data_IF_165177912436
#
_entry.id   IF_165177912436
#
_cell.length_a   1.000
_cell.length_b   1.000
_cell.length_c   1.000
_cell.angle_alpha   90.00
_cell.angle_beta   90.00
_cell.angle_gamma   90.00
#
_symmetry.space_group_name_H-M   'P 1'
#
loop_
_entity.id
_entity.type
_entity.pdbx_description
1 polymer ?
#
# COMPACT_ATOMS: atom_id res chain seq x y z
N UNK A 1 55.98 76.59 15.67
CA UNK A 1 55.67 75.64 16.23
C UNK A 1 54.71 75.09 16.04
N UNK A 2 54.05 74.35 14.88
CA UNK A 2 52.92 74.13 14.30
C UNK A 2 51.97 72.71 14.42
N UNK A 3 50.79 73.18 14.37
CA UNK A 3 49.98 72.12 14.34
C UNK A 3 49.47 70.69 13.82
N UNK A 4 49.64 69.71 14.94
CA UNK A 4 48.73 68.32 13.76
C UNK A 4 47.82 68.23 13.28
N UNK A 5 46.99 67.77 11.73
CA UNK A 5 46.10 67.55 11.59
C UNK A 5 45.98 66.57 11.04
N UNK A 6 45.06 65.22 11.62
CA UNK A 6 44.99 64.09 11.50
C UNK A 6 43.69 63.80 10.00
N UNK A 7 43.64 63.84 8.96
CA UNK A 7 42.84 63.22 8.34
C UNK A 7 42.24 62.16 8.75
N UNK A 8 40.71 62.16 8.50
CA UNK A 8 39.67 61.05 8.91
C UNK A 8 39.17 60.50 7.51
N UNK A 9 39.11 59.64 7.17
CA UNK A 9 39.20 58.98 6.04
C UNK A 9 37.73 57.87 6.54
N UNK A 10 36.52 58.71 6.26
CA UNK A 10 35.44 57.96 6.12
C UNK A 10 34.89 56.83 5.95
N UNK A 11 34.99 55.96 6.05
CA UNK A 11 34.79 54.51 5.41
C UNK A 11 32.93 54.19 5.75
N UNK A 12 32.32 54.90 4.36
CA UNK A 12 30.40 54.57 4.66
C UNK A 12 30.31 52.66 4.17
N UNK A 13 30.01 52.27 5.20
CA UNK A 13 29.53 51.28 5.55
C UNK A 13 28.47 51.11 4.52
N UNK A 14 28.34 50.79 2.94
CA UNK A 14 26.64 50.16 2.23
C UNK A 14 26.32 49.20 3.05
N UNK A 15 25.32 49.35 3.89
CA UNK A 15 24.94 48.10 4.59
C UNK A 15 23.83 47.67 3.52
N UNK A 16 24.29 46.90 2.42
CA UNK A 16 23.57 46.06 1.39
C UNK A 16 22.25 44.96 2.39
N UNK A 17 21.08 45.95 2.65
CA UNK A 17 20.17 44.64 3.32
C UNK A 17 20.04 43.80 2.24
N UNK A 18 20.60 42.77 2.27
CA UNK A 18 19.91 41.26 1.25
C UNK A 18 18.61 41.58 1.73
N UNK A 19 17.14 41.72 1.50
CA UNK A 19 15.90 41.62 1.19
C UNK A 19 16.08 39.94 0.69
N UNK A 20 16.22 38.88 1.13
CA UNK A 20 15.68 37.96 0.36
C UNK A 20 14.39 37.80 0.32
N UNK A 21 14.12 38.16 -0.73
CA UNK A 21 12.68 38.15 -1.41
C UNK A 21 12.07 36.37 -1.90
N UNK A 22 12.08 35.86 -0.77
CA UNK A 22 11.36 34.38 -0.66
C UNK A 22 10.70 34.31 -2.04
N UNK A 23 10.91 33.60 -3.43
CA UNK A 23 10.22 33.96 -4.51
C UNK A 23 8.52 33.56 -4.13
N UNK A 24 7.77 34.79 -4.46
CA UNK A 24 6.44 34.35 -4.12
C UNK A 24 6.13 33.02 -4.75
N UNK A 25 5.39 31.96 -4.62
CA UNK A 25 4.92 30.52 -5.07
C UNK A 25 3.95 31.21 -5.83
N UNK A 26 4.41 31.69 -7.33
CA UNK A 26 2.87 31.97 -7.91
C UNK A 26 1.27 31.43 -8.06
N UNK A 27 1.44 30.37 -7.60
CA UNK A 27 0.74 28.97 -7.54
C UNK A 27 0.18 28.70 -6.32
N UNK A 28 0.41 29.73 -4.93
CA UNK A 28 0.18 29.56 -3.32
C UNK A 28 -1.29 29.15 -3.35
N UNK A 29 -1.94 30.40 -4.00
CA UNK A 29 -3.30 30.30 -3.96
C UNK A 29 -4.19 29.69 -4.89
N UNK A 30 -4.07 29.17 -5.79
CA UNK A 30 -4.02 28.17 -6.22
C UNK A 30 -4.16 26.73 -5.48
N UNK A 31 -2.78 26.46 -5.25
CA UNK A 31 -2.77 25.52 -4.47
C UNK A 31 -3.29 25.33 -3.07
N UNK A 32 -3.76 26.17 -2.57
CA UNK A 32 -4.53 26.41 -1.33
C UNK A 32 -5.97 25.77 -1.67
N UNK A 33 -6.37 26.96 -2.60
CA UNK A 33 -7.64 26.92 -3.04
C UNK A 33 -8.04 25.22 -3.76
N UNK A 34 -7.19 24.22 -4.46
CA UNK A 34 -7.23 22.77 -4.75
C UNK A 34 -6.86 21.83 -3.53
N UNK A 35 -6.49 22.14 -2.74
CA UNK A 35 -6.27 21.52 -1.89
C UNK A 35 -7.60 21.64 -0.63
N UNK A 36 -8.16 23.05 -0.39
CA UNK A 36 -9.24 23.06 0.32
C UNK A 36 -10.66 22.10 -0.27
N UNK A 37 -10.41 21.92 -2.16
CA UNK A 37 -11.61 21.62 -2.99
C UNK A 37 -11.33 20.06 -2.28
N UNK A 38 -10.34 19.36 -2.56
CA UNK A 38 -9.60 18.03 -2.37
C UNK A 38 -10.13 17.94 -0.58
N UNK A 39 -9.76 18.69 0.53
CA UNK A 39 -10.73 18.54 2.08
C UNK A 39 -12.02 18.47 1.99
N UNK A 40 -12.91 19.44 1.11
CA UNK A 40 -14.62 18.86 0.82
C UNK A 40 -15.15 17.73 0.12
N UNK A 41 -14.15 17.29 -0.63
CA UNK A 41 -14.32 16.19 -1.56
C UNK A 41 -14.32 15.12 -0.46
N UNK A 42 -13.54 14.78 0.40
CA UNK A 42 -12.53 14.08 1.27
C UNK A 42 -14.25 13.76 2.24
N UNK A 43 -14.50 14.67 2.78
CA UNK A 43 -15.69 14.93 3.44
C UNK A 43 -16.99 14.81 3.30
N UNK A 44 -17.30 14.80 1.93
CA UNK A 44 -18.12 14.65 1.05
C UNK A 44 -18.61 12.55 0.78
N UNK A 45 -17.10 12.11 0.90
CA UNK A 45 -17.09 10.99 0.76
C UNK A 45 -17.22 10.57 2.42
N UNK A 46 -16.57 10.63 2.96
CA UNK A 46 -16.46 10.35 4.35
C UNK A 46 -17.29 10.58 4.93
N UNK A 47 -18.33 11.50 4.86
CA UNK A 47 -19.78 12.03 6.13
C UNK A 47 -20.78 10.72 5.17
N UNK A 48 -20.69 11.03 3.90
CA UNK A 48 -21.59 9.73 3.47
C UNK A 48 -21.67 8.48 3.34
N UNK A 49 -20.19 7.68 3.35
CA UNK A 49 -19.85 6.56 4.28
C UNK A 49 -20.37 6.18 5.67
N UNK A 50 -19.86 6.99 6.69
CA UNK A 50 -20.40 7.43 7.93
C UNK A 50 -22.24 7.01 8.37
N UNK A 51 -22.67 7.89 7.47
CA UNK A 51 -24.02 7.75 7.57
C UNK A 51 -25.05 6.79 6.81
N UNK A 52 -24.39 6.18 5.63
CA UNK A 52 -25.14 5.10 5.18
C UNK A 52 -24.90 3.93 4.91
N UNK A 53 -23.49 3.67 5.48
CA UNK A 53 -22.98 2.66 5.33
C UNK A 53 -22.19 1.88 6.62
N UNK A 54 -21.57 2.25 7.57
CA UNK A 54 -20.72 2.21 8.69
C UNK A 54 -21.87 1.49 9.67
N UNK A 55 -21.51 0.26 9.90
CA UNK A 55 -20.03 0.01 9.88
C UNK A 55 -19.31 -1.18 8.39
N UNK A 56 -20.36 -1.04 7.76
CA UNK A 56 -19.97 -1.90 6.39
C UNK A 56 -18.51 -1.70 5.36
N UNK A 57 -18.18 -2.63 4.77
CA UNK A 57 -16.91 -2.15 4.10
C UNK A 57 -16.89 -0.81 3.25
N UNK A 58 -17.78 -0.87 2.45
CA UNK A 58 -17.84 -0.08 0.94
C UNK A 58 -19.49 0.83 1.41
N UNK A 59 -19.93 1.67 0.66
CA UNK A 59 -20.52 2.50 0.31
C UNK A 59 -21.12 2.69 -0.94
N UNK A 60 -22.23 2.03 -1.33
CA UNK A 60 -23.01 2.22 -2.66
C UNK A 60 -23.67 3.54 -2.42
N UNK A 61 -23.11 4.66 -3.24
CA UNK A 61 -23.11 6.16 -2.97
C UNK A 61 -24.63 6.14 -3.44
N UNK A 62 -24.98 6.03 -4.63
CA UNK A 62 -26.30 6.13 -5.61
C UNK A 62 -27.76 5.40 -4.65
N UNK A 63 -27.77 4.34 -4.03
CA UNK A 63 -28.35 3.43 -3.53
C UNK A 63 -28.61 3.81 -2.10
N UNK A 64 -27.49 4.37 -1.82
CA UNK A 64 -27.03 4.98 0.35
C UNK A 64 -27.29 3.27 0.68
N UNK A 65 -26.77 2.71 0.47
CA UNK A 65 -26.76 1.18 0.76
C UNK A 65 -25.25 0.30 0.77
N UNK A 66 -24.50 -0.60 0.89
CA UNK A 66 -23.24 -1.01 0.98
C UNK A 66 -23.44 -2.52 0.47
N UNK A 67 -22.12 -2.56 0.48
CA UNK A 67 -21.38 -3.76 0.12
C UNK A 67 -20.11 -4.41 1.35
N UNK A 68 -20.49 -5.50 1.77
CA UNK A 68 -19.28 -6.08 2.58
C UNK A 68 -17.84 -6.60 1.55
N UNK A 69 -17.04 -5.93 0.94
CA UNK A 69 -16.12 -6.18 -0.51
C UNK A 69 -14.87 -7.48 0.17
N UNK A 70 -15.08 -7.48 1.35
CA UNK A 70 -13.74 -8.55 1.57
C UNK A 70 -13.98 -9.64 1.75
N UNK A 71 -15.67 -9.99 1.97
CA UNK A 71 -15.73 -11.27 1.94
C UNK A 71 -16.84 -11.45 0.33
N UNK A 72 -16.57 -10.78 -0.69
CA UNK A 72 -17.78 -10.29 -1.39
C UNK A 72 -16.29 -10.35 -2.80
N UNK A 73 -15.15 -9.45 -2.96
CA UNK A 73 -14.51 -9.09 -3.93
C UNK A 73 -13.69 -10.37 -4.33
N UNK A 74 -13.61 -10.67 -5.67
CA UNK A 74 -13.36 -11.95 -6.08
C UNK A 74 -14.16 -13.20 -5.55
N UNK A 75 -14.58 -13.21 -4.71
CA UNK A 75 -15.57 -14.55 -3.97
C UNK A 75 -16.93 -14.43 -4.62
N UNK A 76 -16.59 -15.01 -6.26
CA UNK A 76 -18.26 -14.40 -7.25
C UNK A 76 -19.45 -15.33 -6.68
N UNK A 77 -19.09 -16.15 -5.55
CA UNK A 77 -20.02 -17.54 -5.32
C UNK A 77 -20.60 -17.65 -4.03
N UNK A 78 -19.42 -16.21 -3.38
CA UNK A 78 -19.82 -16.26 -1.94
C UNK A 78 -19.63 -17.79 -1.32
N UNK A 79 -18.65 -18.14 -1.63
CA UNK A 79 -18.08 -19.21 -0.58
C UNK A 79 -17.05 -18.99 0.61
N UNK A 80 -18.11 -19.47 1.86
CA UNK A 80 -17.51 -19.54 3.35
C UNK A 80 -17.70 -17.78 3.78
N UNK A 81 -19.13 -17.30 3.07
CA UNK A 81 -19.42 -16.14 3.69
C UNK A 81 -20.33 -16.75 4.79
N UNK A 82 -20.43 -16.20 6.13
CA UNK A 82 -21.26 -16.47 7.30
C UNK A 82 -22.65 -15.49 6.94
N UNK A 83 -23.47 -16.00 7.22
CA UNK A 83 -24.23 -15.02 6.98
C UNK A 83 -24.88 -14.08 8.55
N UNK A 84 -23.40 -14.47 9.51
CA UNK A 84 -23.56 -13.44 10.45
C UNK A 84 -22.50 -12.46 10.53
N UNK A 85 -21.61 -12.12 9.18
CA UNK A 85 -20.83 -10.96 8.50
C UNK A 85 -21.22 -9.98 8.56
N UNK A 86 -20.49 -8.95 8.99
CA UNK A 86 -21.49 -7.56 9.15
C UNK A 86 -20.39 -6.36 8.63
N UNK A 87 -19.41 -6.85 7.84
CA UNK A 87 -18.58 -5.79 7.64
C UNK A 87 -17.17 -6.01 8.70
N UNK A 88 -16.11 -4.88 7.96
CA UNK A 88 -14.81 -5.09 8.93
C UNK A 88 -14.84 -3.19 9.19
N UNK A 89 -16.04 -2.60 8.57
CA UNK A 89 -15.72 -1.25 8.25
C UNK A 89 -14.15 -0.60 7.62
N UNK A 90 -13.78 -1.29 6.55
CA UNK A 90 -12.98 -1.19 5.36
C UNK A 90 -12.59 0.45 5.05
N UNK A 91 -13.58 1.08 5.00
CA UNK A 91 -13.92 2.74 4.18
C UNK A 91 -13.32 3.17 5.66
N UNK A 92 -13.55 3.05 6.70
CA UNK A 92 -13.07 3.51 8.13
C UNK A 92 -11.54 3.52 7.87
N UNK A 93 -11.27 2.02 8.13
CA UNK A 93 -9.52 1.82 8.16
C UNK A 93 -8.80 2.34 7.04
N UNK A 94 -9.54 2.31 5.50
CA UNK A 94 -8.73 3.30 4.94
C UNK A 94 -8.79 4.78 4.72
N UNK A 95 -9.58 5.26 5.46
CA UNK A 95 -9.73 6.92 5.87
C UNK A 95 -8.95 6.99 7.26
N UNK A 96 -8.95 6.23 7.73
CA UNK A 96 -7.57 6.97 9.54
C UNK A 96 -6.57 7.67 8.55
N UNK A 97 -5.35 7.30 7.50
CA UNK A 97 -4.26 7.67 7.46
C UNK A 97 -4.69 9.25 6.89
N UNK A 98 -6.08 9.03 5.96
CA UNK A 98 -6.05 10.91 5.83
C UNK A 98 -6.89 11.66 6.88
N UNK A 99 -7.79 11.56 7.79
CA UNK A 99 -7.96 11.73 8.37
C UNK A 99 -6.75 12.74 9.38
N UNK A 100 -5.70 11.74 10.07
CA UNK A 100 -4.47 12.21 10.51
C UNK A 100 -3.73 13.65 9.53
N UNK A 101 -3.58 12.81 7.98
CA UNK A 101 -3.04 13.78 7.46
C UNK A 101 -3.53 15.23 6.85
N UNK A 102 -5.26 15.10 7.34
CA UNK A 102 -5.75 16.51 6.74
C UNK A 102 -5.88 17.02 8.66
N UNK A 103 -5.36 16.32 9.56
CA UNK A 103 -5.31 17.23 10.99
C UNK A 103 -6.72 16.65 11.78
N UNK A 104 -7.79 15.96 10.86
CA UNK A 104 -8.84 15.87 11.63
C UNK A 104 -8.61 14.63 13.12
N UNK A 105 -7.89 15.29 13.91
CA UNK A 105 -7.43 14.06 15.11
C UNK A 105 -8.72 13.80 15.64
N UNK A 106 -9.84 14.41 15.75
CA UNK A 106 -10.88 13.79 17.22
C UNK A 106 -11.39 13.02 16.07
N UNK A 107 -11.70 12.89 14.99
CA UNK A 107 -12.74 12.29 14.43
C UNK A 107 -12.00 10.88 14.07
N UNK A 108 -10.50 11.24 14.11
CA UNK A 108 -9.62 10.07 13.73
C UNK A 108 -8.95 9.30 15.58
N UNK A 109 -9.27 9.80 16.44
CA UNK A 109 -9.30 9.07 17.38
C UNK A 109 -10.56 8.55 17.72
N UNK A 110 -11.53 9.12 17.75
CA UNK A 110 -12.97 8.36 17.98
C UNK A 110 -13.31 6.96 16.48
N UNK A 111 -12.98 7.22 15.51
CA UNK A 111 -12.49 5.99 14.65
C UNK A 111 -11.90 4.59 15.63
N UNK A 112 -10.33 5.11 15.92
CA UNK A 112 -9.42 4.63 16.51
C UNK A 112 -10.14 3.56 17.67
N UNK A 113 -10.97 4.47 18.44
CA UNK A 113 -12.05 3.65 19.99
C UNK A 113 -13.36 2.78 19.65
N UNK A 114 -13.95 3.22 18.14
CA UNK A 114 -14.49 2.22 17.76
C UNK A 114 -14.40 1.01 17.22
N UNK A 115 -13.15 1.23 16.16
CA UNK A 115 -12.28 -0.28 15.61
C UNK A 115 -11.89 -1.29 16.77
N UNK A 116 -11.35 -0.48 18.26
CA UNK A 116 -10.95 -1.50 18.98
C UNK A 116 -11.42 -2.04 19.77
N UNK A 117 -12.81 -1.41 20.23
CA UNK A 117 -14.04 -2.27 20.66
C UNK A 117 -15.15 -3.00 19.91
N UNK A 118 -15.22 -2.50 18.81
CA UNK A 118 -15.83 -3.22 17.59
C UNK A 118 -15.27 -4.15 16.82
N UNK A 119 -14.17 -3.97 16.18
CA UNK A 119 -13.91 -5.11 15.53
C UNK A 119 -13.08 -6.07 15.78
N UNK A 120 -13.34 -7.19 15.15
CA UNK A 120 -12.80 -8.50 15.13
C UNK A 120 -12.65 -9.41 13.96
N UNK A 121 -10.99 -9.96 13.97
CA UNK A 121 -10.72 -10.32 12.49
C UNK A 121 -11.19 -12.02 13.25
N UNK A 122 -11.50 -12.36 13.82
CA UNK A 122 -12.29 -13.59 15.13
C UNK A 122 -13.50 -14.04 13.86
N UNK A 123 -13.53 -14.22 12.77
CA UNK A 123 -14.82 -14.05 12.16
C UNK A 123 -14.69 -15.33 10.68
N UNK A 124 -16.05 -16.09 10.19
CA UNK A 124 -16.06 -17.13 10.07
C UNK A 124 -16.48 -16.66 8.59
N UNK A 125 -15.37 -15.78 7.96
CA UNK A 125 -15.13 -15.35 6.06
C UNK A 125 -14.08 -15.57 5.61
N UNK A 126 -13.97 -15.72 4.41
CA UNK A 126 -12.94 -16.22 3.37
C UNK A 126 -12.77 -14.67 2.97
N UNK A 127 -11.39 -13.96 2.89
CA UNK A 127 -11.18 -13.13 1.99
C UNK A 127 -10.13 -12.96 1.45
N UNK A 128 -9.72 -12.57 0.27
CA UNK A 128 -8.03 -12.10 -0.63
C UNK A 128 -7.29 -11.67 0.17
N UNK A 129 -5.89 -12.77 0.79
CA UNK A 129 -5.03 -12.21 1.05
C UNK A 129 -4.30 -11.06 0.72
N UNK A 130 -3.79 -10.51 -1.06
CA UNK A 130 -3.58 -9.09 -0.95
C UNK A 130 -4.69 -7.95 -0.37
N UNK A 131 -5.88 -8.16 -1.05
CA UNK A 131 -6.77 -7.35 -0.86
C UNK A 131 -7.09 -7.09 0.63
N UNK A 132 -6.69 -7.77 1.50
CA UNK A 132 -6.46 -7.77 3.07
C UNK A 132 -5.36 -7.11 3.46
N UNK A 133 -4.27 -7.61 2.95
CA UNK A 133 -2.79 -7.21 3.61
C UNK A 133 -2.93 -5.60 3.24
N UNK A 134 -3.13 -5.24 1.52
CA UNK A 134 -2.60 -3.95 1.51
C UNK A 134 -3.76 -2.63 2.07
N UNK A 135 -5.29 -3.29 2.17
CA UNK A 135 -5.83 -2.75 2.39
C UNK A 135 -5.93 -2.21 4.14
N UNK A 136 -6.28 -3.13 4.73
CA UNK A 136 -6.74 -3.94 5.80
C UNK A 136 -5.44 -3.37 7.02
N UNK A 137 -4.65 -4.67 6.23
CA UNK A 137 -3.50 -4.25 7.23
C UNK A 137 -2.39 -2.83 6.90
N UNK A 138 -2.31 -2.87 5.87
CA UNK A 138 -1.44 -1.61 5.58
C UNK A 138 -2.30 -0.36 6.30
N UNK A 139 -3.65 0.22 6.04
CA UNK A 139 -4.30 0.56 6.70
C UNK A 139 -4.18 1.01 7.84
N UNK A 140 -3.98 -0.26 8.92
CA UNK A 140 -4.04 0.27 10.32
C UNK A 140 -2.47 0.14 10.87
N UNK A 141 -1.51 -0.48 10.07
CA UNK A 141 -0.37 -0.26 10.14
C UNK A 141 0.33 1.17 9.87
N UNK A 142 -0.07 2.13 8.61
CA UNK A 142 0.42 3.30 8.39
C UNK A 142 -0.39 4.17 9.55
N UNK A 143 -1.48 4.07 9.76
CA UNK A 143 -2.59 4.79 10.52
C UNK A 143 -1.93 4.55 12.18
N UNK A 144 -1.23 3.81 12.71
CA UNK A 144 -0.39 3.50 13.81
C UNK A 144 0.64 4.05 14.13
N UNK A 145 1.74 4.19 12.66
CA UNK A 145 2.74 5.25 12.32
C UNK A 145 2.42 6.62 12.59
N UNK A 146 1.20 6.65 11.92
CA UNK A 146 0.92 8.28 12.49
C UNK A 146 0.70 8.91 13.69
N UNK A 147 -0.63 8.16 14.12
CA UNK A 147 -0.53 8.12 15.77
C UNK A 147 0.70 7.74 16.58
N UNK A 148 1.65 7.59 16.28
CA UNK A 148 2.92 7.32 16.86
C UNK A 148 3.87 7.97 17.21
N UNK A 149 4.03 8.89 15.68
CA UNK A 149 5.17 10.01 15.61
C UNK A 149 5.31 11.13 16.20
N UNK A 150 6.09 10.79 16.84
CA UNK A 150 6.43 12.05 17.88
C UNK A 150 6.11 13.57 17.52
N UNK A 151 6.20 13.76 16.54
CA UNK A 151 5.81 14.96 15.71
C UNK A 151 3.86 15.33 15.65
N UNK A 152 3.62 14.26 15.80
CA UNK A 152 1.93 13.82 15.66
C UNK A 152 1.34 14.60 17.03
N UNK A 153 -0.03 14.98 17.00
CA UNK A 153 -0.63 15.63 18.62
C UNK A 153 -1.04 14.61 19.10
N UNK A 154 -1.08 13.36 18.57
CA UNK A 154 -1.73 12.01 18.80
C UNK A 154 -0.81 11.36 20.32
N UNK A 155 0.38 12.46 20.13
CA UNK A 155 1.21 11.76 21.14
C UNK A 155 1.09 12.50 22.52
N UNK A 156 0.01 13.00 22.92
CA UNK A 156 -0.49 13.37 23.74
C UNK A 156 -1.34 12.72 24.99
N UNK A 157 -1.68 10.99 24.78
CA UNK A 157 -1.63 10.20 25.76
C UNK A 157 -2.71 9.33 25.60
N UNK A 158 -3.87 9.60 23.88
CA UNK A 158 -5.09 8.76 23.97
C UNK A 158 -4.35 7.49 23.29
N UNK A 159 -3.94 7.36 22.82
CA UNK A 159 -3.56 6.52 21.50
C UNK A 159 -3.07 5.19 22.48
N UNK A 160 -2.99 4.09 22.78
CA UNK A 160 -2.29 3.09 23.11
C UNK A 160 -2.11 2.06 22.65
N UNK A 161 -1.66 2.05 21.15
CA UNK A 161 -1.81 1.04 20.21
C UNK A 161 -2.73 0.09 20.05
N UNK A 162 -3.98 0.48 20.15
CA UNK A 162 -5.06 -0.17 20.01
C UNK A 162 -5.00 -0.82 17.99
N UNK A 163 -4.44 -0.26 17.91
CA UNK A 163 -4.31 -0.62 15.99
C UNK A 163 -3.15 -1.04 15.54
N UNK A 164 -2.58 -1.29 16.19
CA UNK A 164 -1.16 -2.36 16.17
C UNK A 164 -1.80 -3.37 16.87
N UNK A 165 -2.44 -3.76 17.75
CA UNK A 165 -3.28 -4.95 18.44
C UNK A 165 -3.63 -5.90 17.40
N UNK A 166 -4.72 -4.66 16.83
CA UNK A 166 -5.48 -5.16 15.62
C UNK A 166 -4.71 -5.86 14.63
N UNK A 167 -3.47 -5.08 14.07
CA UNK A 167 -2.54 -5.40 12.71
C UNK A 167 -2.01 -6.50 12.86
N UNK A 168 -1.72 -6.69 14.38
CA UNK A 168 -0.62 -7.96 14.55
C UNK A 168 -1.65 -9.28 14.50
N UNK A 169 -2.96 -8.97 15.30
CA UNK A 169 -4.35 -10.03 15.41
C UNK A 169 -4.30 -10.19 13.83
N UNK A 170 -4.71 -9.83 13.00
CA UNK A 170 -4.85 -9.99 11.17
C UNK A 170 -3.28 -10.68 10.56
N UNK A 171 -2.60 -10.23 10.88
CA UNK A 171 -1.15 -10.61 10.11
C UNK A 171 -1.01 -12.08 10.66
N UNK A 172 -1.44 -12.55 12.34
CA UNK A 172 -1.11 -13.47 12.63
C UNK A 172 -2.11 -14.58 11.99
N UNK A 173 -2.79 -13.88 11.71
CA UNK A 173 -4.33 -15.28 11.00
C UNK A 173 -3.67 -15.02 9.25
N UNK A 174 -3.12 -14.30 8.49
CA UNK A 174 -2.46 -14.43 7.53
C UNK A 174 -1.31 -15.23 7.43
N UNK A 175 -0.53 -15.90 8.50
CA UNK A 175 0.72 -16.72 8.59
C UNK A 175 0.40 -18.33 7.54
N UNK A 176 -1.26 -18.74 8.32
CA UNK A 176 -1.47 -19.74 7.86
C UNK A 176 -1.45 -19.93 5.88
N UNK A 177 -1.63 -19.05 5.25
CA UNK A 177 -1.45 -18.85 3.68
C UNK A 177 -0.26 -19.42 3.17
N UNK A 178 0.95 -19.12 4.12
CA UNK A 178 2.13 -19.41 3.71
C UNK A 178 2.91 -20.69 3.86
N UNK A 179 1.61 -21.71 4.53
CA UNK A 179 2.18 -22.81 4.84
C UNK A 179 1.88 -23.60 4.11
N UNK A 180 2.59 -23.38 2.66
CA UNK A 180 2.76 -24.10 1.80
C UNK A 180 4.22 -24.86 1.20
N UNK A 181 4.08 -25.73 0.74
CA UNK A 181 5.70 -26.82 -0.30
C UNK A 181 6.62 -25.69 -0.67
N UNK A 182 6.10 -24.49 -1.60
CA UNK A 182 6.64 -23.77 -2.30
C UNK A 182 7.09 -22.62 -1.26
N UNK A 183 6.49 -22.37 -0.17
CA UNK A 183 6.24 -21.01 0.49
C UNK A 183 5.43 -19.78 0.19
N UNK A 184 4.83 -20.09 -1.14
CA UNK A 184 4.15 -18.94 -1.80
C UNK A 184 2.70 -18.87 -1.02
N UNK A 185 2.29 -18.39 -0.78
CA UNK A 185 0.83 -18.16 0.44
C UNK A 185 -0.34 -18.45 -1.05
N UNK A 186 -1.47 -19.01 -0.52
CA UNK A 186 -2.98 -19.18 -0.98
C UNK A 186 -3.42 -17.55 -0.93
N UNK A 187 -3.76 -17.82 -2.12
CA UNK A 187 -4.50 -16.48 -2.40
C UNK A 187 -5.71 -16.14 -1.54
N UNK A 188 -6.48 -16.69 -0.93
CA UNK A 188 -7.59 -16.78 -0.30
C UNK A 188 -7.51 -17.43 1.15
N UNK A 189 -7.80 -16.79 1.97
CA UNK A 189 -7.84 -17.19 3.59
C UNK A 189 -9.03 -17.21 4.08
N UNK A 190 -9.27 -18.27 5.33
CA UNK A 190 -10.50 -17.83 6.08
C UNK A 190 -9.74 -17.19 7.46
N UNK A 191 -10.53 -16.03 7.69
CA UNK A 191 -9.99 -15.37 9.21
C UNK A 191 -10.06 -15.94 10.82
N UNK A 192 -11.23 -17.20 10.67
CA UNK A 192 -11.14 -18.00 11.69
C UNK A 192 -10.48 -18.85 11.55
N UNK A 193 -10.52 -20.01 10.37
CA UNK A 193 -10.08 -21.38 10.24
C UNK A 193 -8.89 -21.37 9.54
N UNK A 194 -8.10 -20.20 9.09
CA UNK A 194 -7.02 -20.71 7.99
C UNK A 194 -7.29 -20.59 6.84
N UNK A 195 -6.29 -21.89 6.27
CA UNK A 195 -6.76 -22.21 4.82
C UNK A 195 -7.54 -23.42 5.32
N UNK A 196 -8.97 -23.31 4.16
CA UNK A 196 -9.86 -24.19 3.68
C UNK A 196 -9.19 -25.37 3.23
N UNK A 197 -9.79 -26.63 3.38
CA UNK A 197 -8.99 -27.89 3.12
C UNK A 197 -9.26 -28.31 1.26
N UNK A 198 -10.06 -27.34 0.73
CA UNK A 198 -10.03 -27.44 -1.03
C UNK A 198 -10.05 -25.94 -1.34
N UNK A 199 -9.15 -25.49 -0.66
CA UNK A 199 -8.65 -24.01 -1.35
C UNK A 199 -7.80 -23.72 -2.60
N UNK A 200 -8.26 -23.07 -2.98
CA UNK A 200 -7.52 -23.11 -4.47
C UNK A 200 -6.31 -22.63 -4.48
N UNK A 201 -4.97 -23.32 -5.19
CA UNK A 201 -3.77 -23.39 -5.42
C UNK A 201 -3.71 -22.02 -5.84
N UNK A 202 -4.36 -21.61 -6.83
CA UNK A 202 -3.99 -20.35 -8.23
C UNK A 202 -3.82 -18.99 -7.09
N UNK A 203 -2.45 -18.33 -7.44
CA UNK A 203 -2.66 -17.07 -6.70
C UNK A 203 -1.79 -16.40 -8.34
N UNK A 204 -1.67 -15.00 -8.18
CA UNK A 204 -1.44 -13.64 -9.12
C UNK A 204 0.15 -13.37 -8.85
N UNK A 205 1.00 -13.00 -9.87
CA UNK A 205 2.24 -12.49 -9.21
C UNK A 205 2.27 -11.18 -8.27
N UNK A 206 1.02 -10.49 -8.49
CA UNK A 206 1.27 -9.41 -7.63
C UNK A 206 0.03 -9.99 -5.73
N UNK A 207 -0.05 -10.84 -6.09
CA UNK A 207 -1.60 -11.58 -5.01
C UNK A 207 0.01 -12.57 -4.12
N UNK A 208 0.71 -12.82 -4.43
CA UNK A 208 1.93 -13.17 -3.81
C UNK A 208 3.23 -12.72 -3.35
N UNK A 209 3.23 -11.42 -4.34
CA UNK A 209 4.73 -10.69 -4.82
C UNK A 209 4.85 -9.57 -3.59
N UNK A 210 3.24 -8.78 -3.25
CA UNK A 210 3.06 -7.53 -2.68
C UNK A 210 2.76 -7.35 -1.08
N UNK A 211 3.31 -8.37 -0.51
CA UNK A 211 3.02 -7.98 0.53
C UNK A 211 4.44 -7.86 1.85
N UNK A 212 5.49 -7.84 1.00
CA UNK A 212 6.62 -7.18 2.04
C UNK A 212 6.58 -5.78 3.18
N UNK A 213 5.51 -4.71 2.36
CA UNK A 213 5.86 -3.35 3.41
C UNK A 213 4.97 -3.37 4.27
N UNK A 214 3.67 -3.75 4.49
CA UNK A 214 2.76 -4.35 5.73
C UNK A 214 3.28 -5.16 6.58
N UNK A 215 3.62 -6.65 5.90
CA UNK A 215 3.66 -7.69 6.75
C UNK A 215 5.41 -6.78 7.86
N UNK A 216 6.47 -6.64 6.79
CA UNK A 216 7.62 -5.86 6.87
C UNK A 216 7.63 -5.10 8.28
N UNK A 217 7.09 -4.09 7.79
CA UNK A 217 6.62 -3.00 8.91
C UNK A 217 6.01 -3.71 10.00
N UNK A 218 4.92 -4.33 9.75
CA UNK A 218 4.51 -4.89 10.92
C UNK A 218 5.74 -5.98 12.00
N UNK A 219 6.64 -6.58 11.51
CA UNK A 219 7.39 -7.16 12.21
C UNK A 219 8.38 -6.29 12.89
N UNK A 220 8.48 -4.60 12.30
CA UNK A 220 9.74 -4.01 13.21
C UNK A 220 8.87 -3.67 14.09
N UNK A 221 7.49 -3.21 14.48
CA UNK A 221 6.89 -2.56 15.35
C UNK A 221 6.18 -3.88 16.55
N UNK A 222 5.99 -5.25 16.30
CA UNK A 222 5.70 -6.06 16.61
C UNK A 222 7.03 -6.68 17.16
N UNK A 223 8.23 -6.60 16.76
CA UNK A 223 9.39 -7.31 17.36
C UNK A 223 9.02 -8.80 16.46
N UNK A 224 8.08 -8.94 16.15
CA UNK A 224 7.59 -11.00 15.31
C UNK A 224 8.51 -10.60 13.96
N UNK A 225 9.33 -11.30 13.52
CA UNK A 225 10.26 -11.67 12.37
C UNK A 225 9.06 -12.37 11.51
N UNK A 226 8.32 -13.18 12.07
CA UNK A 226 7.72 -14.17 10.91
C UNK A 226 6.96 -13.69 9.93
N UNK A 227 6.41 -12.91 9.96
CA UNK A 227 5.60 -11.97 8.89
C UNK A 227 6.76 -11.38 7.75
N UNK A 228 7.73 -10.59 7.89
CA UNK A 228 8.76 -10.14 7.04
C UNK A 228 9.45 -11.62 6.42
N UNK A 229 9.74 -12.35 7.03
CA UNK A 229 10.09 -13.30 6.65
C UNK A 229 9.25 -14.48 5.85
N UNK A 230 7.69 -14.70 5.69
CA UNK A 230 7.23 -15.00 5.11
C UNK A 230 6.78 -14.22 3.67
N UNK A 231 6.73 -13.14 3.85
CA UNK A 231 7.11 -12.45 3.00
C UNK A 231 8.00 -12.41 1.80
N UNK A 232 8.76 -12.12 2.68
CA UNK A 232 10.53 -12.21 1.99
C UNK A 232 10.63 -13.66 1.30
N UNK A 233 10.22 -14.87 1.76
CA UNK A 233 10.42 -16.17 1.54
C UNK A 233 9.49 -16.26 -0.06
N UNK A 234 8.64 -15.53 -0.02
CA UNK A 234 7.41 -15.64 -1.16
C UNK A 234 7.97 -14.97 -2.12
N UNK A 235 9.01 -13.67 -2.10
CA UNK A 235 9.13 -12.75 -3.23
C UNK A 235 10.21 -13.17 -3.71
N UNK A 236 11.14 -14.38 -3.00
CA UNK A 236 12.71 -15.12 -3.35
C UNK A 236 11.96 -15.98 -4.38
N UNK A 237 11.10 -16.76 -3.69
CA UNK A 237 10.25 -18.07 -4.92
C UNK A 237 9.97 -17.46 -6.05
N UNK A 238 9.35 -16.64 -5.74
CA UNK A 238 8.33 -16.15 -7.29
C UNK A 238 9.47 -15.53 -8.17
N UNK A 239 10.42 -14.71 -7.73
CA UNK A 239 11.83 -14.31 -8.29
C UNK A 239 12.11 -15.47 -8.82
N UNK A 240 12.33 -16.69 -8.51
CA UNK A 240 12.94 -17.98 -9.05
C UNK A 240 12.28 -18.09 -10.00
N UNK A 241 11.14 -18.16 -10.22
CA UNK A 241 10.62 -18.51 -10.86
C UNK A 241 10.12 -18.13 -12.42
N UNK A 242 10.77 -16.93 -12.42
CA UNK A 242 11.42 -15.87 -13.60
C UNK A 242 12.08 -16.76 -14.81
N UNK A 243 11.65 -16.06 -16.29
CA UNK A 243 12.20 -16.55 -17.23
C UNK A 243 13.94 -16.41 -17.45
N UNK A 244 14.10 -17.10 -18.31
CA UNK A 244 15.73 -16.17 -18.98
C UNK A 244 15.13 -14.95 -18.99
N UNK A 245 14.57 -14.51 -19.21
CA UNK A 245 14.32 -13.12 -19.99
C UNK A 245 14.07 -12.28 -18.32
N UNK A 246 13.97 -12.59 -17.39
CA UNK A 246 13.79 -11.94 -16.37
C UNK A 246 12.24 -11.56 -16.57
N UNK A 247 11.02 -11.91 -16.90
CA UNK A 247 9.86 -12.27 -16.98
C UNK A 247 9.42 -12.84 -15.84
N UNK A 248 7.78 -12.29 -15.27
CA UNK A 248 7.22 -13.12 -14.89
C UNK A 248 5.93 -13.20 -14.97
N UNK A 249 5.23 -14.68 -15.33
CA UNK A 249 3.70 -14.76 -15.60
C UNK A 249 2.49 -13.59 -14.55
N UNK A 250 1.50 -14.25 -15.34
CA UNK A 250 0.32 -13.45 -13.87
C UNK A 250 -0.08 -14.22 -13.64
N UNK A 251 -0.14 -15.41 -13.57
CA UNK A 251 -0.86 -16.38 -12.64
C UNK A 251 -0.39 -17.73 -12.32
N UNK A 252 -0.14 -17.94 -10.94
CA UNK A 252 0.60 -19.22 -11.21
C UNK A 252 -0.21 -20.85 -9.97
N UNK A 253 0.31 -21.68 -10.34
CA UNK A 253 -0.12 -22.58 -8.89
C UNK A 253 1.25 -22.65 -7.82
N UNK A 254 0.52 -22.74 -6.41
CA UNK A 254 1.50 -22.52 -5.57
C UNK A 254 2.00 -23.80 -5.10
N UNK A 255 1.33 -24.87 -5.12
CA UNK A 255 1.38 -26.59 -4.99
C UNK A 255 2.57 -27.25 -5.96
N UNK A 256 2.41 -26.73 -7.31
CA UNK A 256 3.57 -27.11 -8.23
C UNK A 256 4.44 -26.17 -8.51
N UNK A 257 4.19 -24.91 -8.13
CA UNK A 257 5.47 -23.97 -8.41
C UNK A 257 5.66 -23.39 -10.24
N UNK A 258 4.23 -23.86 -11.06
CA UNK A 258 4.15 -23.57 -12.06
C UNK A 258 3.31 -22.63 -12.93
N UNK A 259 3.65 -22.06 -13.93
CA UNK A 259 3.02 -20.82 -14.40
C UNK A 259 1.48 -21.42 -15.38
N UNK A 260 0.35 -21.10 -15.10
CA UNK A 260 -0.61 -20.97 -15.56
C UNK A 260 -0.75 -20.17 -16.66
N UNK A 261 -0.67 -18.89 -16.58
CA UNK A 261 -0.81 -17.68 -17.21
C UNK A 261 0.62 -17.24 -17.36
N UNK A 262 1.09 -16.97 -18.64
CA UNK A 262 1.99 -17.12 -19.18
C UNK A 262 2.25 -15.88 -19.69
N UNK A 263 1.21 -14.69 -19.92
CA UNK A 263 1.10 -13.35 -20.24
C UNK A 263 1.86 -12.46 -18.86
N UNK A 264 2.54 -11.70 -19.83
CA UNK A 264 3.62 -11.49 -18.66
C UNK A 264 3.11 -9.16 -19.31
N UNK A 265 3.31 -8.15 -18.34
CA UNK A 265 3.58 -7.05 -18.29
C UNK A 265 3.44 -6.48 -16.98
N UNK A 266 3.33 -4.92 -17.41
CA UNK A 266 2.96 -3.99 -16.07
C UNK A 266 1.70 -3.60 -15.63
N UNK A 267 0.80 -4.64 -16.34
CA UNK A 267 -0.55 -4.85 -15.68
C UNK A 267 -0.99 -5.12 -14.58
N UNK A 268 -2.22 -5.24 -13.97
CA UNK A 268 -2.99 -5.94 -13.77
C UNK A 268 -2.24 -6.95 -12.89
N UNK A 269 -2.44 -7.93 -12.06
CA UNK A 269 -1.89 -8.99 -11.72
C UNK A 269 -0.52 -9.57 -11.46
N UNK A 270 0.33 -8.48 -11.99
CA UNK A 270 2.07 -8.29 -11.66
C UNK A 270 2.69 -6.67 -11.38
N UNK A 271 1.80 -5.84 -11.89
CA UNK A 271 2.06 -4.50 -11.35
C UNK A 271 2.61 -3.82 -10.12
N UNK A 272 2.02 -4.53 -8.65
CA UNK A 272 2.67 -4.21 -7.62
C UNK A 272 3.53 -4.79 -7.44
N UNK A 273 4.07 -6.05 -7.90
CA UNK A 273 5.35 -6.75 -7.19
C UNK A 273 6.61 -6.06 -8.23
N UNK A 274 6.40 -4.92 -8.70
CA UNK A 274 7.68 -3.92 -9.16
C UNK A 274 7.52 -3.07 -8.30
N UNK A 275 6.84 -2.69 -7.76
CA UNK A 275 6.31 -1.22 -7.16
C UNK A 275 7.39 -1.64 -5.39
N UNK A 276 6.69 -3.33 -5.20
CA UNK A 276 7.23 -3.64 -3.48
C UNK A 276 8.82 -3.71 -3.59
N UNK A 277 9.39 -4.37 -4.78
CA UNK A 277 10.74 -4.66 -4.80
C UNK A 277 11.34 -2.91 -4.73
N UNK A 278 11.16 -2.09 -5.40
CA UNK A 278 11.57 -1.12 -5.22
C UNK A 278 11.63 -0.46 -3.76
N UNK A 279 10.09 -0.06 -3.22
CA UNK A 279 9.79 0.46 -2.12
C UNK A 279 10.03 -0.29 -1.16
N UNK A 280 10.56 -1.74 -0.87
CA UNK A 280 11.00 -2.19 0.17
C UNK A 280 12.81 -2.19 0.35
N UNK A 281 13.17 -1.73 -1.08
CA UNK A 281 14.40 -1.29 -1.27
C UNK A 281 14.77 0.35 -0.26
N UNK A 282 13.83 0.79 -0.47
CA UNK A 282 13.75 2.18 0.10
C UNK A 282 13.50 2.32 1.32
N UNK A 283 12.46 1.67 1.84
CA UNK A 283 11.79 1.43 3.48
C UNK A 283 12.86 0.38 4.15
N UNK A 284 13.38 -0.27 3.79
CA UNK A 284 14.27 -1.39 4.51
C UNK A 284 15.60 -1.62 3.95
N UNK A 285 16.31 -0.68 3.15
CA UNK A 285 17.67 -0.73 3.08
C UNK A 285 17.89 -2.03 2.07
N UNK A 286 17.42 -3.11 1.68
CA UNK A 286 17.38 -4.13 1.10
C UNK A 286 17.75 -4.24 -0.07
N UNK A 287 19.33 -4.64 -0.31
CA UNK A 287 20.06 -4.41 -2.21
C UNK A 287 19.75 -6.00 -2.21
N UNK A 288 19.19 -6.80 -2.14
CA UNK A 288 18.03 -7.59 -2.53
C UNK A 288 17.14 -7.58 -3.91
N UNK A 289 16.41 -6.87 -3.06
CA UNK A 289 14.91 -6.12 -3.53
C UNK A 289 15.63 -5.18 -5.01
N UNK A 290 16.27 -4.24 -3.96
CA UNK A 290 17.21 -3.29 -5.59
C UNK A 290 17.47 -4.46 -6.62
N UNK A 291 18.53 -5.02 -6.57
CA UNK A 291 18.90 -6.07 -7.17
C UNK A 291 17.78 -6.63 -8.61
N UNK A 292 16.85 -7.47 -8.02
CA UNK A 292 15.41 -8.22 -8.72
C UNK A 292 14.84 -6.43 -9.40
N UNK A 293 14.81 -5.45 -8.49
CA UNK A 293 13.85 -4.49 -9.39
C UNK A 293 14.70 -3.89 -10.44
N UNK A 294 16.15 -3.69 -10.63
CA UNK A 294 16.93 -3.56 -11.62
C UNK A 294 16.87 -4.23 -13.09
N UNK A 295 17.21 -5.41 -12.55
CA UNK A 295 16.82 -7.07 -13.82
C UNK A 295 15.26 -6.29 -14.28
N UNK A 296 14.42 -6.76 -13.28
CA UNK A 296 12.59 -6.85 -13.84
C UNK A 296 12.93 -5.25 -14.85
N UNK A 297 13.08 -4.36 -14.01
CA UNK A 297 13.07 -3.51 -15.21
C UNK A 297 13.82 -3.27 -16.55
N UNK A 298 14.72 -3.39 -16.26
CA UNK A 298 15.66 -3.73 -17.54
C UNK A 298 14.75 -4.96 -18.62
N UNK A 299 14.21 -6.08 -18.17
CA UNK A 299 13.72 -6.56 -19.10
C UNK A 299 12.01 -6.05 -19.03
N UNK A 300 11.52 -5.44 -18.56
CA UNK A 300 10.13 -4.49 -18.88
C UNK A 300 10.62 -3.45 -20.24
N UNK A 301 11.90 -2.65 -19.49
CA UNK A 301 12.56 -1.80 -20.81
C UNK A 301 12.64 -2.70 -22.43
N UNK A 302 12.80 -3.79 -22.06
CA UNK A 302 13.37 -4.57 -23.64
C UNK A 302 12.60 -4.98 -24.10
N UNK A 303 10.70 -5.38 -23.30
CA UNK A 303 10.32 -6.57 -23.63
C UNK A 303 8.78 -6.05 -23.82
N UNK A 304 8.41 -5.21 -23.22
CA UNK A 304 7.42 -4.20 -23.43
C UNK A 304 7.62 -2.84 -23.77
N UNK A 305 8.03 -2.47 -23.94
CA UNK A 305 7.90 -0.97 -24.31
C UNK A 305 7.82 -0.51 -25.80
N UNK A 306 7.01 0.16 -26.12
CA UNK A 306 6.92 0.53 -27.62
C UNK A 306 6.80 1.88 -27.08
N UNK A 307 7.31 2.77 -27.87
CA UNK A 307 7.29 4.73 -27.80
C UNK A 307 6.99 4.47 -26.36
N UNK A 308 6.09 5.50 -25.70
CA UNK A 308 5.78 5.97 -24.64
C UNK A 308 5.38 4.74 -24.03
N UNK A 309 4.56 3.75 -24.56
CA UNK A 309 3.66 2.90 -23.89
C UNK A 309 4.25 1.71 -23.66
N UNK A 310 3.73 0.46 -22.71
CA UNK A 310 3.85 -0.41 -22.49
C UNK A 310 2.72 -1.44 -23.24
N UNK A 311 2.87 -2.73 -23.99
CA UNK A 311 2.67 -3.61 -24.18
C UNK A 311 2.27 -5.07 -23.41
N UNK A 312 1.84 -6.05 -23.38
CA UNK A 312 1.79 -7.18 -22.88
C UNK A 312 2.67 -7.90 -23.94
N UNK A 313 3.81 -9.15 -22.95
CA UNK A 313 4.11 -10.08 -23.58
C UNK A 313 4.66 -11.64 -22.75
N UNK A 314 4.58 -12.67 -24.11
CA UNK A 314 4.71 -13.96 -23.49
C UNK A 314 6.16 -13.95 -22.64
N UNK A 315 6.07 -14.54 -21.54
CA UNK A 315 7.24 -14.26 -20.65
C UNK A 315 8.28 -15.31 -20.88
N UNK A 316 7.98 -16.34 -21.68
CA UNK A 316 9.04 -17.30 -21.71
C UNK A 316 9.69 -16.80 -23.30
N UNK A 317 9.31 -16.08 -24.97
CA UNK A 317 9.90 -15.72 -25.29
C UNK A 317 10.07 -14.22 -25.63
N UNK A 318 9.41 -13.62 -24.80
CA UNK A 318 9.54 -11.77 -25.06
C UNK A 318 8.90 -10.99 -26.12
N UNK A 319 7.61 -12.37 -26.83
CA UNK A 319 6.79 -11.53 -28.13
C UNK A 319 5.95 -10.96 -27.60
N UNK A 320 5.64 -9.70 -28.09
CA UNK A 320 4.27 -9.39 -27.70
C UNK A 320 3.21 -9.77 -28.43
N UNK A 321 1.47 -9.93 -27.30
CA UNK A 321 1.01 -10.99 -27.11
C UNK A 321 -0.05 -10.06 -27.43
N UNK A 322 -0.56 -8.94 -26.36
CA UNK A 322 -1.46 -7.79 -26.28
C UNK A 322 -1.36 -6.28 -25.91
N UNK A 323 -2.39 -5.51 -27.06
CA UNK A 323 -1.63 -4.16 -27.10
C UNK A 323 -2.87 -3.46 -26.78
N UNK A 324 -2.92 -4.04 -25.32
CA UNK A 324 -4.11 -3.53 -24.59
C UNK A 324 -3.37 -2.50 -23.14
N UNK A 325 -4.38 -1.43 -23.21
CA UNK A 325 -3.98 -0.72 -21.83
C UNK A 325 -4.40 -0.57 -21.11
N UNK A 326 -4.41 -0.79 -19.47
CA UNK A 326 -5.22 -0.55 -18.48
C UNK A 326 -4.67 0.57 -17.90
N UNK A 327 -5.87 1.21 -17.23
CA UNK A 327 -5.67 2.44 -16.26
C UNK A 327 -4.68 2.05 -15.23
N UNK A 328 -4.41 0.74 -14.36
CA UNK A 328 -3.24 0.35 -13.90
C UNK A 328 -2.22 0.52 -14.19
N UNK A 329 -1.68 0.46 -15.08
CA UNK A 329 -0.27 0.72 -15.82
C UNK A 329 0.56 2.11 -15.51
N UNK A 330 -0.91 3.09 -15.37
CA UNK A 330 -0.32 4.66 -14.95
C UNK A 330 0.52 4.94 -13.88
N UNK A 331 0.75 3.42 -13.04
CA UNK A 331 1.56 3.30 -11.96
C UNK A 331 3.04 3.60 -12.64
N UNK A 332 3.67 3.01 -13.51
CA UNK A 332 4.70 2.48 -13.58
C UNK A 332 5.89 3.69 -13.95
N UNK A 333 5.03 5.25 -14.80
CA UNK A 333 5.93 6.26 -14.96
C UNK A 333 6.57 6.90 -13.10
N UNK A 334 5.78 6.58 -12.56
CA UNK A 334 5.86 7.04 -10.99
C UNK A 334 6.77 6.35 -9.98
N UNK A 335 7.49 5.24 -10.69
CA UNK A 335 8.51 4.13 -10.20
C UNK A 335 9.95 4.78 -11.34
N UNK A 336 9.83 5.38 -12.08
CA UNK A 336 10.84 5.86 -12.91
C UNK A 336 11.64 7.53 -12.51
N UNK A 337 10.83 8.06 -11.45
CA UNK A 337 11.33 8.95 -11.30
C UNK A 337 12.07 8.80 -10.24
#
# INVERSE_FOLDING_TARGET
>A
IGKWIFMFTLMISSSFSFFCFSKVDQFSDQKKRMSENVREMFYHAYNNYMKYAFPHDELKPLTKSYTDSLGELGNLNLENLSQEYNGTALSLIESLSSLAILGDYAEFEKAVFWLSENLSFDVDVRVNLFECNIRVLGGLVSAHILATDSASRFSSGSYENQLLFLAEDLGRRFLPAFNTPSGLPYAWINLKYGVMANETTETTTSGCGSLILEMGALSRLTGDSRFELAAIRAIRKLWSMRSSLNLLGTTLDIGTSEWIEYSSGIGAGVDSFYEYLLKAHLLFGSEEMWRMFQSAYLAVQSYFRHGPWYHEADMRTGRATYWQLTSLQAFWPGLQV
#
